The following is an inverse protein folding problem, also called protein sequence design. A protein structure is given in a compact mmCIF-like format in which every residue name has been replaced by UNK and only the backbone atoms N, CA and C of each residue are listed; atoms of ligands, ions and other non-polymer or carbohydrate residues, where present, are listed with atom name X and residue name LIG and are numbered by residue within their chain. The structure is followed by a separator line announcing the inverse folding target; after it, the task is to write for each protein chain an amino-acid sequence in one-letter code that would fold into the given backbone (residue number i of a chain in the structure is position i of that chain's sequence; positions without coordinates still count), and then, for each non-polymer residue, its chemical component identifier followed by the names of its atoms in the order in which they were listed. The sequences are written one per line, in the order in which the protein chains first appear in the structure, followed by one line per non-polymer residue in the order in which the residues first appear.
data_IF_089398683473
#
_entry.id   IF_089398683473
#
_cell.length_a   1.000
_cell.length_b   1.000
_cell.length_c   1.000
_cell.angle_alpha   90.00
_cell.angle_beta   90.00
_cell.angle_gamma   90.00
#
_symmetry.space_group_name_H-M   'P 1'
#
loop_
_entity.id
_entity.type
_entity.pdbx_description
1 polymer ?
#
# COMPACT_ATOMS: atom_id res chain seq x y z
N UNK A 1 -42.52 6.32 -3.35
CA UNK A 1 -41.71 5.64 -4.82
C UNK A 1 -40.31 4.69 -4.52
N UNK A 2 -40.23 3.91 -3.62
CA UNK A 2 -38.96 3.52 -3.40
C UNK A 2 -38.37 2.87 -4.37
N UNK A 3 -36.98 3.16 -5.30
CA UNK A 3 -36.03 2.88 -6.02
C UNK A 3 -35.27 1.99 -5.20
N UNK A 4 -35.80 0.97 -5.47
CA UNK A 4 -34.90 -0.46 -5.26
C UNK A 4 -33.62 -0.40 -6.49
N UNK A 5 -32.56 -0.33 -5.36
CA UNK A 5 -31.22 -0.47 -6.45
C UNK A 5 -30.85 -2.03 -6.64
N UNK A 6 -30.72 -1.87 -7.48
CA UNK A 6 -30.54 -3.71 -8.12
C UNK A 6 -29.13 -4.57 -7.74
N UNK A 7 -29.44 -5.03 -6.44
CA UNK A 7 -27.66 -5.73 -6.49
C UNK A 7 -27.57 -6.15 -7.80
N UNK A 8 -26.50 -5.91 -8.53
CA UNK A 8 -25.36 -6.48 -9.53
C UNK A 8 -24.43 -7.55 -8.52
N UNK A 9 -25.00 -8.63 -9.83
CA UNK A 9 -24.16 -10.45 -9.41
C UNK A 9 -22.88 -9.64 -9.11
N UNK A 10 -22.03 -10.95 -8.15
CA UNK A 10 -20.72 -11.12 -7.94
C UNK A 10 -20.11 -11.00 -8.84
N UNK A 11 -19.44 -10.43 -9.62
CA UNK A 11 -18.18 -10.61 -10.49
C UNK A 11 -17.19 -11.46 -9.48
N UNK A 12 -17.07 -12.67 -9.84
CA UNK A 12 -15.39 -13.53 -9.33
C UNK A 12 -14.83 -12.74 -10.44
N UNK A 13 -13.66 -12.07 -10.19
CA UNK A 13 -12.10 -11.54 -11.28
C UNK A 13 -11.49 -12.84 -11.40
N UNK A 14 -11.94 -13.55 -12.70
CA UNK A 14 -11.18 -15.11 -13.14
C UNK A 14 -9.68 -14.47 -13.65
N UNK A 15 -8.75 -14.56 -12.72
CA UNK A 15 -7.40 -14.46 -13.47
C UNK A 15 -6.79 -15.65 -13.88
N UNK A 16 -5.81 -14.98 -15.34
CA UNK A 16 -5.32 -16.48 -15.78
C UNK A 16 -4.93 -17.64 -14.65
N UNK A 17 -4.85 -18.41 -14.89
CA UNK A 17 -4.02 -19.44 -13.92
C UNK A 17 -2.59 -19.32 -13.94
N UNK A 18 -1.67 -19.28 -12.60
CA UNK A 18 -0.50 -18.73 -12.59
C UNK A 18 0.40 -19.80 -13.49
N UNK A 19 0.73 -20.00 -14.72
CA UNK A 19 1.24 -20.74 -15.30
C UNK A 19 2.52 -21.60 -14.42
N UNK A 20 2.64 -22.54 -14.15
CA UNK A 20 3.66 -22.97 -12.89
C UNK A 20 5.05 -23.14 -14.16
N UNK A 21 5.74 -22.08 -13.99
CA UNK A 21 7.50 -22.41 -14.70
C UNK A 21 7.81 -23.08 -14.32
N UNK A 22 7.94 -24.74 -14.79
CA UNK A 22 8.44 -25.77 -14.43
C UNK A 22 9.84 -25.37 -13.99
N UNK A 23 10.68 -25.47 -12.89
CA UNK A 23 12.20 -25.28 -13.07
C UNK A 23 12.88 -25.79 -13.94
N UNK A 24 14.23 -24.88 -14.10
CA UNK A 24 14.76 -25.16 -15.37
C UNK A 24 15.68 -26.37 -14.75
N UNK A 25 15.39 -27.49 -15.73
CA UNK A 25 16.74 -29.03 -15.83
C UNK A 25 18.00 -28.29 -15.68
N UNK A 26 18.22 -28.92 -14.15
CA UNK A 26 19.59 -29.28 -13.96
C UNK A 26 20.28 -30.55 -14.54
N UNK A 27 20.75 -30.03 -16.06
CA UNK A 27 21.41 -31.12 -16.30
C UNK A 27 23.04 -31.27 -15.28
N UNK A 28 23.29 -32.55 -15.32
CA UNK A 28 24.52 -32.90 -14.22
C UNK A 28 25.86 -32.98 -14.78
N UNK A 29 26.72 -32.30 -14.14
CA UNK A 29 28.18 -32.21 -14.92
C UNK A 29 28.84 -33.07 -13.87
N UNK A 30 29.72 -33.74 -14.76
CA UNK A 30 30.51 -34.56 -13.91
C UNK A 30 32.00 -34.31 -13.76
N UNK A 31 32.41 -34.26 -12.70
CA UNK A 31 33.84 -33.81 -12.57
C UNK A 31 34.68 -34.00 -11.45
N UNK A 32 35.63 -35.10 -10.91
CA UNK A 32 36.13 -35.22 -9.46
C UNK A 32 37.04 -35.45 -8.59
N UNK A 33 36.44 -35.20 -7.25
CA UNK A 33 37.86 -35.23 -6.42
C UNK A 33 38.51 -34.14 -5.61
N UNK A 34 38.42 -33.97 -4.67
CA UNK A 34 39.29 -33.88 -3.73
C UNK A 34 39.63 -33.60 -1.98
N UNK A 35 39.46 -34.83 -1.00
CA UNK A 35 39.37 -34.78 -0.02
C UNK A 35 40.23 -34.28 0.80
N UNK A 36 39.86 -33.47 1.80
CA UNK A 36 41.07 -32.74 3.17
C UNK A 36 39.75 -31.41 3.84
N UNK A 37 40.45 -31.55 5.37
CA UNK A 37 40.23 -32.25 6.58
C UNK A 37 39.27 -31.27 7.46
N UNK A 38 39.39 -31.74 8.73
CA UNK A 38 39.04 -30.64 10.06
C UNK A 38 39.51 -30.07 10.50
N UNK A 39 39.15 -28.55 10.88
CA UNK A 39 39.92 -28.14 12.19
C UNK A 39 38.86 -26.80 12.50
N UNK A 40 37.85 -26.88 13.59
CA UNK A 40 37.56 -26.00 14.24
C UNK A 40 38.69 -24.86 15.20
N UNK A 41 37.81 -24.43 16.12
CA UNK A 41 37.07 -22.71 16.00
C UNK A 41 38.28 -21.77 16.88
N UNK A 42 38.46 -20.13 16.49
CA UNK A 42 38.57 -19.65 17.29
C UNK A 42 37.50 -18.35 17.10
N UNK A 43 37.06 -17.81 18.32
CA UNK A 43 35.98 -16.75 18.79
C UNK A 43 37.14 -15.40 19.18
N UNK A 44 37.32 -14.33 18.70
CA UNK A 44 38.02 -13.06 18.74
C UNK A 44 36.64 -11.73 19.31
N UNK A 45 36.18 -11.76 20.27
CA UNK A 45 35.67 -10.95 20.25
C UNK A 45 36.49 -9.37 20.92
N UNK A 46 36.31 -7.97 20.00
CA UNK A 46 36.81 -6.46 20.61
C UNK A 46 36.00 -5.98 19.70
N UNK A 47 35.40 -4.94 20.59
CA UNK A 47 35.20 -2.96 20.63
C UNK A 47 35.22 -2.01 19.68
N UNK A 48 34.05 -1.68 19.53
CA UNK A 48 33.85 0.01 19.42
C UNK A 48 34.85 0.86 18.89
N UNK A 49 35.10 1.37 17.84
CA UNK A 49 34.80 2.71 17.73
C UNK A 49 35.28 2.85 16.06
N UNK A 50 34.39 4.17 15.52
CA UNK A 50 34.98 5.25 14.84
C UNK A 50 35.13 5.52 13.37
N UNK A 51 33.92 5.60 12.79
CA UNK A 51 34.43 6.84 11.70
C UNK A 51 35.36 7.39 10.48
N UNK A 52 35.99 6.17 9.58
CA UNK A 52 36.51 7.39 8.84
C UNK A 52 36.18 7.15 7.50
N UNK A 53 35.30 8.45 6.81
CA UNK A 53 34.82 9.20 5.59
C UNK A 53 35.99 8.68 4.44
N UNK A 54 35.49 7.88 3.69
CA UNK A 54 36.70 7.63 2.92
C UNK A 54 35.35 7.85 0.87
N UNK A 55 35.63 9.22 0.81
CA UNK A 55 34.96 9.40 -0.48
C UNK A 55 36.46 9.22 -1.60
N UNK A 56 35.73 7.85 -2.17
CA UNK A 56 36.26 7.74 -3.55
C UNK A 56 35.52 8.34 -4.69
N UNK A 57 36.33 10.05 -5.42
CA UNK A 57 35.91 10.21 -6.28
C UNK A 57 35.95 9.77 -7.53
N UNK A 58 35.39 8.90 -8.31
CA UNK A 58 35.16 8.19 -9.52
C UNK A 58 34.51 9.42 -10.25
N UNK A 59 34.87 10.26 -10.95
CA UNK A 59 34.03 11.21 -12.15
C UNK A 59 33.49 10.48 -12.98
N UNK A 60 32.49 9.67 -12.86
CA UNK A 60 31.56 10.23 -14.51
C UNK A 60 30.14 9.82 -13.69
N UNK A 61 29.43 10.72 -14.32
CA UNK A 61 27.85 10.85 -13.70
C UNK A 61 26.89 10.86 -12.37
N UNK A 62 27.33 12.61 -13.10
CA UNK A 62 26.23 12.77 -11.56
C UNK A 62 24.58 12.49 -11.81
N UNK A 63 24.50 11.84 -10.83
CA UNK A 63 22.96 10.91 -10.45
C UNK A 63 23.28 10.82 -8.81
N UNK A 64 22.80 11.57 -7.86
CA UNK A 64 22.62 11.39 -6.63
C UNK A 64 21.35 10.93 -6.52
N UNK A 65 21.93 9.29 -6.59
CA UNK A 65 20.86 7.82 -6.33
C UNK A 65 20.47 8.32 -4.75
N UNK A 66 19.66 8.68 -4.44
CA UNK A 66 19.67 8.71 -3.21
C UNK A 66 18.80 7.50 -2.73
N UNK A 67 20.24 6.85 -1.97
CA UNK A 67 19.31 5.32 -1.52
C UNK A 67 18.82 5.49 -0.07
N UNK A 68 17.62 5.82 -0.53
CA UNK A 68 16.44 5.74 0.60
C UNK A 68 16.37 4.69 1.18
N UNK A 69 16.86 4.31 2.56
CA UNK A 69 17.48 3.21 3.41
C UNK A 69 16.08 2.68 3.31
N UNK A 70 15.59 1.45 3.10
CA UNK A 70 14.44 1.10 2.97
C UNK A 70 13.92 0.80 4.81
N UNK A 71 13.09 0.94 5.10
CA UNK A 71 12.30 0.91 6.46
C UNK A 71 12.11 -0.01 6.96
N UNK A 72 12.23 -0.80 8.30
CA UNK A 72 11.95 -2.34 8.71
C UNK A 72 11.17 -1.92 9.78
N UNK A 73 10.07 -2.31 9.06
CA UNK A 73 8.49 -2.62 9.90
C UNK A 73 8.78 -3.56 10.98
N UNK A 74 8.25 -3.52 12.32
CA UNK A 74 8.02 -4.36 12.93
C UNK A 74 6.82 -4.59 13.43
N UNK A 75 6.15 -5.37 13.22
CA UNK A 75 4.65 -5.57 13.32
C UNK A 75 4.69 -5.97 14.82
N UNK A 76 3.61 -5.70 15.58
CA UNK A 76 3.47 -6.35 16.79
C UNK A 76 2.13 -7.89 16.51
N UNK A 77 1.83 -8.76 17.38
CA UNK A 77 1.51 -10.14 16.94
C UNK A 77 -0.32 -9.30 16.60
N UNK A 78 -0.55 -8.24 17.20
CA UNK A 78 -2.38 -7.77 16.82
C UNK A 78 -2.05 -7.24 14.75
N UNK A 79 -1.16 -6.58 15.00
CA UNK A 79 -0.73 -6.29 13.28
C UNK A 79 -0.57 -7.47 12.47
N UNK A 80 0.44 -8.69 13.08
CA UNK A 80 0.41 -9.46 12.32
C UNK A 80 -0.98 -10.50 11.94
N UNK A 81 -1.63 -10.24 12.90
CA UNK A 81 -3.12 -11.08 12.38
C UNK A 81 -3.75 -9.91 11.49
N UNK A 82 -3.95 -8.51 11.96
CA UNK A 82 -4.34 -7.75 10.83
C UNK A 82 -3.68 -7.65 9.58
N UNK A 83 -2.13 -8.17 9.48
CA UNK A 83 -1.81 -8.27 7.80
C UNK A 83 -1.91 -9.35 7.39
N UNK A 84 -2.26 -10.77 8.29
CA UNK A 84 -2.55 -11.94 7.83
C UNK A 84 -4.15 -11.94 6.77
N UNK A 85 -4.98 -11.49 7.99
CA UNK A 85 -6.82 -10.99 7.65
C UNK A 85 -6.67 -10.41 6.48
N UNK A 86 -5.85 -9.31 6.27
CA UNK A 86 -6.34 -8.66 4.93
C UNK A 86 -5.63 -9.08 3.79
N UNK A 87 -4.30 -9.79 3.93
CA UNK A 87 -3.68 -10.64 2.33
C UNK A 87 -4.64 -11.88 2.04
N UNK A 88 -5.32 -12.19 3.41
CA UNK A 88 -5.91 -13.18 2.47
C UNK A 88 -7.21 -13.18 2.08
N UNK A 89 -7.93 -11.99 2.29
CA UNK A 89 -8.90 -11.52 2.31
C UNK A 89 -8.93 -11.23 0.82
N UNK A 90 -7.81 -10.02 0.09
CA UNK A 90 -6.97 -9.52 -1.15
C UNK A 90 -6.94 -11.12 -1.74
N UNK A 91 -6.34 -11.83 -1.50
CA UNK A 91 -6.03 -13.44 -1.98
C UNK A 91 -7.38 -14.01 -2.53
N UNK A 92 -8.16 -13.94 -1.57
CA UNK A 92 -9.75 -15.15 -2.16
C UNK A 92 -10.39 -14.18 -2.91
N UNK A 93 -10.60 -13.05 -2.81
CA UNK A 93 -11.31 -11.88 -3.55
C UNK A 93 -10.92 -11.85 -5.11
N UNK A 94 -9.33 -11.95 -5.02
CA UNK A 94 -8.73 -12.17 -6.60
C UNK A 94 -8.70 -13.40 -7.21
N UNK A 95 -8.63 -15.05 -6.30
CA UNK A 95 -9.28 -16.04 -7.08
C UNK A 95 -7.36 -16.44 -6.78
N UNK A 96 -6.33 -15.87 -6.18
CA UNK A 96 -5.06 -16.34 -5.95
C UNK A 96 -4.62 -16.67 -5.13
N UNK A 97 -3.55 -17.72 -4.82
CA UNK A 97 -3.08 -18.41 -3.98
C UNK A 97 -1.80 -17.91 -3.86
N UNK A 98 -0.96 -16.53 -2.90
CA UNK A 98 0.38 -16.23 -3.07
C UNK A 98 0.89 -16.78 -1.37
N UNK A 99 1.76 -17.56 -1.54
CA UNK A 99 2.87 -17.96 -0.51
C UNK A 99 3.51 -17.02 0.36
N UNK A 100 3.62 -15.88 0.05
CA UNK A 100 4.04 -14.92 0.26
C UNK A 100 3.99 -14.10 1.38
N UNK A 101 4.72 -14.29 2.44
CA UNK A 101 4.43 -14.17 4.12
C UNK A 101 4.34 -12.45 4.26
N UNK A 102 3.51 -11.91 5.20
CA UNK A 102 2.75 -10.97 5.76
C UNK A 102 2.69 -9.89 4.80
N UNK A 103 3.43 -8.86 4.92
CA UNK A 103 2.80 -7.37 3.97
C UNK A 103 3.10 -7.49 3.10
N UNK A 104 4.25 -8.22 2.66
CA UNK A 104 5.02 -8.77 0.96
C UNK A 104 3.28 -9.33 0.35
N UNK A 105 2.85 -10.40 0.65
CA UNK A 105 1.71 -10.55 0.11
C UNK A 105 0.51 -9.64 0.15
N UNK A 106 0.67 -8.89 0.40
CA UNK A 106 -0.34 -8.04 0.07
C UNK A 106 -0.05 -6.81 -0.62
N UNK A 107 0.84 -6.87 -0.55
CA UNK A 107 1.93 -5.67 -2.22
C UNK A 107 1.94 -6.97 -3.08
N UNK A 108 2.30 -8.35 -3.46
CA UNK A 108 2.73 -8.72 -4.35
C UNK A 108 0.79 -9.04 -4.90
N UNK A 109 0.20 -9.51 -4.20
CA UNK A 109 -1.32 -10.09 -4.87
C UNK A 109 -2.04 -8.85 -5.29
N UNK A 110 -1.72 -7.49 -4.75
CA UNK A 110 -2.42 -6.22 -5.22
C UNK A 110 -1.22 -5.59 -6.89
N UNK A 111 0.10 -6.56 -6.49
CA UNK A 111 0.45 -5.81 -8.25
C UNK A 111 -0.13 -6.92 -9.18
N UNK A 112 -0.18 -8.14 -8.71
CA UNK A 112 -0.89 -8.66 -10.06
C UNK A 112 -1.91 -8.12 -9.92
N UNK A 113 -3.06 -7.77 -9.30
CA UNK A 113 -4.41 -6.95 -9.49
C UNK A 113 -4.35 -5.95 -10.82
N UNK A 114 -3.20 -4.97 -10.08
CA UNK A 114 -2.95 -3.92 -11.07
C UNK A 114 -2.45 -4.66 -12.38
N UNK A 115 -1.50 -5.45 -12.66
CA UNK A 115 -1.26 -5.75 -14.05
C UNK A 115 -2.45 -6.42 -14.60
N UNK A 116 -3.54 -6.90 -13.97
CA UNK A 116 -4.54 -8.11 -14.67
C UNK A 116 -5.75 -7.02 -15.33
N UNK A 117 -5.88 -5.97 -14.34
CA UNK A 117 -7.43 -5.46 -14.17
C UNK A 117 -7.31 -3.91 -14.78
N UNK A 118 -8.16 -3.73 -15.04
CA UNK A 118 -8.48 -1.92 -15.77
C UNK A 118 -8.70 -1.63 -14.60
N UNK A 119 -8.31 0.05 -14.59
CA UNK A 119 -8.61 0.80 -13.40
C UNK A 119 -9.85 0.84 -12.66
N UNK A 120 -10.99 0.81 -13.68
CA UNK A 120 -12.58 0.97 -12.83
C UNK A 120 -12.65 -0.81 -12.27
N UNK A 121 -12.15 -1.44 -12.91
CA UNK A 121 -12.06 -2.85 -12.04
C UNK A 121 -10.94 -3.23 -11.20
N UNK A 122 -10.33 -2.05 -10.69
CA UNK A 122 -9.32 -2.19 -9.59
C UNK A 122 -10.09 -1.74 -8.35
N UNK A 123 -10.42 -0.31 -8.90
CA UNK A 123 -11.15 0.24 -7.96
C UNK A 123 -12.74 -0.61 -7.51
N UNK A 124 -13.23 -1.67 -8.29
CA UNK A 124 -14.37 -2.12 -7.76
C UNK A 124 -13.68 -3.54 -6.92
N UNK A 125 -12.86 -4.01 -6.84
CA UNK A 125 -12.01 -4.76 -6.65
C UNK A 125 -11.73 -4.14 -4.97
N UNK A 126 -11.02 -3.04 -4.94
CA UNK A 126 -10.45 -2.49 -3.85
C UNK A 126 -11.59 -2.66 -3.39
N UNK A 127 -12.65 -1.76 -3.12
CA UNK A 127 -14.00 -1.46 -2.35
C UNK A 127 -14.81 -3.05 -1.96
N UNK A 128 -14.11 -4.12 -2.94
CA UNK A 128 -15.19 -5.37 -2.17
C UNK A 128 -14.05 -5.97 -1.11
N UNK A 129 -13.17 -5.78 -1.33
CA UNK A 129 -11.91 -5.93 -0.06
C UNK A 129 -11.93 -5.52 0.94
N UNK A 130 -12.61 -4.18 0.80
CA UNK A 130 -12.52 -2.96 2.02
C UNK A 130 -14.12 -3.60 2.73
N UNK A 131 -15.22 -3.82 1.92
CA UNK A 131 -16.61 -4.40 2.15
C UNK A 131 -16.28 -5.24 3.09
N UNK A 132 -15.43 -6.71 2.87
CA UNK A 132 -14.94 -7.97 3.48
C UNK A 132 -14.30 -7.43 4.33
N UNK A 133 -13.58 -6.58 4.41
CA UNK A 133 -12.26 -6.50 5.24
C UNK A 133 -12.97 -5.61 6.79
N UNK A 134 -14.17 -5.20 6.66
CA UNK A 134 -14.90 -4.63 7.67
C UNK A 134 -15.60 -5.57 8.38
N UNK A 135 -15.67 -5.91 9.83
CA UNK A 135 -16.04 -6.52 10.58
C UNK A 135 -17.85 -6.45 10.91
N UNK A 136 -18.39 -7.34 10.69
CA UNK A 136 -19.87 -7.13 10.35
C UNK A 136 -20.48 -6.97 11.54
N UNK A 137 -20.06 -6.74 12.99
CA UNK A 137 -20.45 -6.26 14.05
C UNK A 137 -20.09 -4.78 14.05
N UNK A 138 -19.17 -4.11 13.08
CA UNK A 138 -19.42 -3.08 13.06
C UNK A 138 -20.43 -1.71 12.38
N UNK A 139 -21.15 -3.06 11.05
CA UNK A 139 -22.05 -2.25 10.59
C UNK A 139 -22.74 -1.59 11.56
N UNK A 140 -23.26 -1.16 12.42
CA UNK A 140 -24.29 -0.88 13.31
C UNK A 140 -23.49 0.55 13.60
N UNK A 141 -22.64 0.23 14.33
CA UNK A 141 -21.76 1.65 14.16
C UNK A 141 -20.97 2.02 12.74
N UNK A 142 -21.23 1.60 11.67
CA UNK A 142 -20.31 2.47 10.57
C UNK A 142 -22.15 3.06 9.98
N UNK A 143 -23.14 2.57 10.52
CA UNK A 143 -24.41 2.71 10.22
C UNK A 143 -24.82 4.70 10.23
N UNK A 144 -24.77 4.44 12.17
CA UNK A 144 -24.87 5.50 12.87
C UNK A 144 -23.46 6.40 12.84
N UNK A 145 -22.80 6.28 12.67
CA UNK A 145 -21.39 6.89 12.33
C UNK A 145 -21.67 8.07 10.64
N UNK A 146 -22.03 7.37 9.97
CA UNK A 146 -22.91 7.76 8.39
C UNK A 146 -23.71 8.94 8.76
N UNK A 147 -24.66 8.76 9.87
CA UNK A 147 -25.83 9.49 10.30
C UNK A 147 -25.27 10.95 11.14
N UNK A 148 -24.14 10.78 11.16
CA UNK A 148 -23.96 11.65 12.24
C UNK A 148 -23.47 12.85 11.36
N UNK A 149 -23.50 14.27 11.95
CA UNK A 149 -23.05 15.67 11.08
C UNK A 149 -21.63 15.59 10.95
N UNK A 150 -21.28 16.01 9.46
CA UNK A 150 -19.84 16.10 9.25
C UNK A 150 -19.28 17.64 10.34
N UNK A 151 -18.90 17.15 11.48
CA UNK A 151 -18.80 18.16 11.82
C UNK A 151 -17.15 18.11 12.56
N UNK A 152 -16.80 19.13 13.05
CA UNK A 152 -14.75 19.40 13.61
C UNK A 152 -14.87 17.87 14.59
N UNK A 153 -15.60 17.85 15.13
CA UNK A 153 -15.56 16.12 16.12
C UNK A 153 -15.38 15.19 15.43
N UNK A 154 -16.45 15.14 14.69
CA UNK A 154 -16.34 13.45 13.49
C UNK A 154 -15.20 13.58 13.09
N UNK A 155 -14.78 15.07 12.75
CA UNK A 155 -13.10 14.53 11.65
C UNK A 155 -11.89 14.77 11.94
N UNK A 156 -11.63 15.42 13.66
CA UNK A 156 -11.05 15.14 14.51
C UNK A 156 -10.75 13.38 14.89
N UNK A 157 -12.05 13.16 15.38
CA UNK A 157 -12.11 11.26 15.82
C UNK A 157 -11.54 10.86 14.94
N UNK A 158 -12.25 10.59 13.38
CA UNK A 158 -11.48 9.77 12.56
C UNK A 158 -10.21 10.52 11.91
N UNK A 159 -9.48 11.35 12.11
CA UNK A 159 -8.07 11.40 12.14
C UNK A 159 -7.15 10.72 13.25
N UNK A 160 -7.80 10.68 14.41
CA UNK A 160 -7.03 10.11 15.66
C UNK A 160 -7.15 8.76 15.20
N UNK A 161 -8.81 8.00 14.88
CA UNK A 161 -8.84 6.90 15.01
C UNK A 161 -7.72 6.47 13.58
N UNK A 162 -7.60 7.17 12.70
CA UNK A 162 -7.12 6.78 11.28
C UNK A 162 -5.15 6.36 11.56
N UNK A 163 -4.64 7.21 12.62
CA UNK A 163 -3.15 7.16 12.99
C UNK A 163 -3.18 5.89 14.08
N UNK A 164 -4.02 5.46 14.30
CA UNK A 164 -4.50 3.98 15.48
C UNK A 164 -4.28 2.77 14.77
N UNK A 165 -5.45 2.86 14.13
CA UNK A 165 -6.33 1.77 13.44
C UNK A 165 -5.06 1.27 12.39
N UNK A 166 -4.76 2.22 11.74
CA UNK A 166 -4.26 2.15 10.03
C UNK A 166 -2.48 1.89 10.27
N UNK A 167 -2.15 2.39 11.20
CA UNK A 167 -0.47 2.29 11.45
C UNK A 167 0.02 1.21 11.04
N UNK A 168 -0.62 -0.15 11.09
CA UNK A 168 0.26 -1.11 10.19
C UNK A 168 0.40 -1.41 9.01
N UNK A 169 -0.78 -0.69 8.65
CA UNK A 169 -1.22 -0.95 6.89
C UNK A 169 -0.32 0.08 6.24
N UNK A 170 -0.36 1.27 6.57
CA UNK A 170 -0.08 2.94 5.90
C UNK A 170 1.37 3.20 6.47
N UNK A 171 1.39 2.84 7.96
CA UNK A 171 2.91 2.61 8.58
C UNK A 171 2.86 4.19 9.92
N UNK A 172 3.63 4.96 9.93
CA UNK A 172 3.81 5.77 11.13
C UNK A 172 3.07 6.77 10.42
N UNK A 173 2.31 7.85 10.94
CA UNK A 173 1.54 8.78 10.87
C UNK A 173 1.11 9.40 12.31
N UNK A 174 0.90 10.76 12.06
CA UNK A 174 0.37 12.06 12.72
C UNK A 174 -0.31 12.87 12.73
N UNK A 175 -1.47 13.43 13.49
CA UNK A 175 -2.33 14.27 13.46
C UNK A 175 -1.91 15.78 13.02
N UNK A 176 -1.85 16.25 12.11
CA UNK A 176 -1.39 17.87 11.93
C UNK A 176 -2.77 18.50 11.77
N UNK A 177 -2.24 19.78 12.55
CA UNK A 177 -3.79 20.98 11.97
C UNK A 177 -3.74 21.30 10.73
N UNK A 178 -4.76 21.85 10.11
CA UNK A 178 -5.30 22.17 8.89
C UNK A 178 -6.36 23.42 9.10
N UNK A 179 -5.81 24.88 8.85
CA UNK A 179 -7.39 25.67 8.78
C UNK A 179 -8.13 25.28 7.62
N UNK A 180 -9.37 24.78 8.39
CA UNK A 180 -10.77 24.76 7.28
C UNK A 180 -11.83 25.78 7.61
N UNK A 181 -12.00 26.48 6.21
CA UNK A 181 -13.28 27.13 6.68
C UNK A 181 -12.49 28.54 7.39
N UNK A 182 -11.47 28.92 7.97
CA UNK A 182 -11.29 29.70 8.90
C UNK A 182 -11.20 29.28 10.60
N UNK A 183 -11.05 28.03 10.26
CA UNK A 183 -11.17 27.19 12.14
C UNK A 183 -9.61 26.41 11.94
N UNK A 184 -8.69 26.10 13.19
CA UNK A 184 -8.23 25.33 12.98
C UNK A 184 -8.61 23.71 13.48
N UNK A 185 -8.50 22.98 12.85
CA UNK A 185 -8.61 22.01 13.05
C UNK A 185 -8.15 20.37 12.73
N UNK A 186 -8.19 19.29 13.88
CA UNK A 186 -6.88 18.41 14.04
C UNK A 186 -7.55 17.42 12.69
N UNK A 187 -7.95 17.57 11.56
CA UNK A 187 -8.68 16.65 10.59
C UNK A 187 -7.40 16.12 9.63
N UNK A 188 -5.68 16.30 9.69
CA UNK A 188 -5.12 16.02 8.77
C UNK A 188 -4.31 14.94 9.30
N UNK A 189 -4.49 13.52 8.75
CA UNK A 189 -3.48 12.68 9.30
C UNK A 189 -2.30 12.50 8.18
N UNK A 190 -0.87 13.14 8.70
CA UNK A 190 0.25 13.02 7.81
C UNK A 190 0.75 11.43 8.37
N UNK A 191 0.92 10.57 7.15
CA UNK A 191 1.88 9.34 7.04
C UNK A 191 3.31 9.90 6.35
N UNK A 192 4.37 9.70 7.67
CA UNK A 192 5.66 10.36 7.13
C UNK A 192 6.00 9.34 6.43
N UNK A 193 5.93 8.02 6.02
CA UNK A 193 6.64 7.15 5.18
C UNK A 193 5.59 5.91 4.64
N UNK A 194 4.41 6.08 3.91
CA UNK A 194 3.80 5.12 3.35
C UNK A 194 4.21 3.79 2.90
N UNK A 195 3.66 2.67 3.75
CA UNK A 195 4.42 1.62 3.78
C UNK A 195 3.95 0.88 2.57
N UNK A 196 2.57 1.02 1.75
CA UNK A 196 2.30 0.12 0.64
C UNK A 196 2.83 1.16 -0.47
N UNK A 197 3.23 2.32 -0.66
CA UNK A 197 3.89 2.83 -1.46
C UNK A 197 5.49 2.52 -1.30
N UNK A 198 6.03 2.75 -0.63
CA UNK A 198 7.14 2.11 -0.43
C UNK A 198 7.90 1.02 -0.71
N UNK A 199 7.06 -0.12 -0.61
CA UNK A 199 6.96 -1.56 -0.56
C UNK A 199 6.54 -1.69 -2.28
N UNK A 200 5.55 -0.87 -2.74
CA UNK A 200 5.13 -1.01 -3.81
C UNK A 200 5.88 -0.76 -4.93
N UNK A 201 6.17 0.53 -4.72
CA UNK A 201 7.29 1.53 -5.43
C UNK A 201 6.47 1.44 -6.48
N UNK A 202 5.00 1.99 -6.96
CA UNK A 202 4.34 2.53 -8.29
C UNK A 202 3.05 3.30 -8.10
N UNK A 203 3.46 4.44 -8.43
CA UNK A 203 2.38 5.51 -8.36
C UNK A 203 1.23 5.02 -8.98
N UNK A 204 0.60 4.19 -9.89
CA UNK A 204 -0.66 3.35 -10.14
C UNK A 204 -1.16 2.49 -9.41
N UNK A 205 -0.29 1.88 -8.60
CA UNK A 205 -0.83 1.20 -7.24
C UNK A 205 -1.36 1.98 -6.59
N UNK A 206 -0.61 3.00 -5.70
CA UNK A 206 -1.13 4.10 -4.83
C UNK A 206 -2.41 4.99 -5.37
N UNK A 207 -2.57 5.10 -6.76
CA UNK A 207 -3.85 5.98 -7.29
C UNK A 207 -4.70 5.12 -7.44
N UNK A 208 -4.56 4.16 -8.13
CA UNK A 208 -5.85 3.10 -8.43
C UNK A 208 -5.92 1.89 -7.46
N UNK A 209 -5.27 1.56 -6.70
CA UNK A 209 -5.41 0.62 -5.21
C UNK A 209 -5.50 1.07 -3.96
N UNK A 210 -5.36 2.43 -3.35
CA UNK A 210 -5.06 2.90 -2.33
C UNK A 210 -6.14 4.33 -2.55
N UNK A 211 -5.43 5.27 -3.04
CA UNK A 211 -6.14 6.84 -2.50
C UNK A 211 -7.55 6.91 -3.35
N UNK A 212 -8.09 6.38 -4.77
CA UNK A 212 -9.58 6.22 -5.07
C UNK A 212 -10.44 5.59 -4.27
N UNK A 213 -10.21 4.17 -4.05
CA UNK A 213 -11.29 3.51 -3.90
C UNK A 213 -11.21 3.59 -2.21
N UNK A 214 -10.24 3.72 -1.58
CA UNK A 214 -10.36 4.54 -0.08
C UNK A 214 -11.23 5.80 0.09
N UNK A 215 -10.80 6.87 -0.63
CA UNK A 215 -11.90 7.90 -1.05
C UNK A 215 -13.09 7.78 -1.16
N UNK A 216 -13.77 6.82 -2.06
CA UNK A 216 -15.28 6.57 -2.40
C UNK A 216 -15.64 5.61 -0.94
N UNK A 217 -14.71 4.36 -0.43
CA UNK A 217 -15.17 3.58 0.34
C UNK A 217 -15.46 4.48 1.94
N UNK A 218 -14.74 5.45 2.38
CA UNK A 218 -14.81 6.42 3.42
C UNK A 218 -15.78 7.24 3.39
N UNK A 219 -16.38 7.89 1.71
CA UNK A 219 -17.24 9.28 1.96
C UNK A 219 -19.08 7.84 1.48
N UNK A 220 -18.59 6.66 1.17
CA UNK A 220 -20.14 5.87 0.74
C UNK A 220 -20.40 5.48 2.70
N UNK A 221 -19.60 5.28 2.64
CA UNK A 221 -19.42 3.80 4.42
C UNK A 221 -19.56 4.91 5.45
N UNK A 222 -19.13 5.93 5.80
CA UNK A 222 -18.60 7.02 6.72
C UNK A 222 -19.36 8.14 6.66
N UNK A 223 -19.65 9.02 5.68
CA UNK A 223 -20.30 10.21 5.25
C UNK A 223 -19.15 11.01 5.27
N UNK A 224 -18.01 10.82 5.25
CA UNK A 224 -17.15 11.88 5.16
C UNK A 224 -16.23 11.71 3.83
N UNK A 225 -16.01 13.20 3.60
CA UNK A 225 -14.83 13.23 2.16
C UNK A 225 -13.77 13.19 2.71
N UNK A 226 -12.91 12.72 1.97
CA UNK A 226 -11.27 12.94 2.54
C UNK A 226 -10.27 12.70 1.11
N UNK A 227 -9.55 13.76 1.11
CA UNK A 227 -8.80 13.88 -0.33
C UNK A 227 -7.78 13.37 0.59
N UNK A 228 -6.88 12.55 -0.23
CA UNK A 228 -5.70 11.84 -0.08
C UNK A 228 -4.48 12.47 -0.86
N UNK A 229 -3.54 12.84 -0.48
CA UNK A 229 -2.61 13.67 -1.48
C UNK A 229 -1.13 12.73 -1.22
N UNK A 230 -0.36 11.99 -1.68
CA UNK A 230 1.03 11.04 -1.47
C UNK A 230 1.55 12.09 -2.24
N UNK A 231 2.38 12.08 -1.50
CA UNK A 231 4.25 12.62 -2.29
C UNK A 231 4.66 11.37 -2.32
N UNK A 232 5.67 11.85 -4.05
CA UNK A 232 5.86 10.51 -4.56
C UNK A 232 7.47 10.39 -4.29
N UNK A 233 7.95 11.76 -3.84
CA UNK A 233 9.67 12.04 -3.97
C UNK A 233 9.96 11.42 -2.05
N UNK A 234 9.36 11.73 -0.99
CA UNK A 234 9.73 10.76 -0.26
C UNK A 234 8.44 10.16 0.61
N UNK A 235 7.77 9.84 -0.50
CA UNK A 235 7.05 8.41 0.07
C UNK A 235 5.92 8.84 1.30
N UNK A 236 5.69 9.98 1.48
CA UNK A 236 4.45 10.38 2.41
C UNK A 236 3.21 10.78 1.59
N UNK A 237 2.28 10.24 2.38
CA UNK A 237 0.80 10.53 2.27
C UNK A 237 0.14 11.50 3.09
N UNK A 238 -0.88 12.12 2.86
CA UNK A 238 -1.63 13.01 3.67
C UNK A 238 -2.88 12.78 3.31
N UNK A 239 -4.14 12.45 4.57
CA UNK A 239 -5.35 11.80 4.13
C UNK A 239 -6.15 13.46 4.86
N UNK A 240 -6.50 14.58 4.70
CA UNK A 240 -7.67 15.55 4.75
C UNK A 240 -9.46 14.82 4.95
N UNK A 241 -9.48 14.84 6.15
CA UNK A 241 -10.93 14.39 6.76
C UNK A 241 -11.65 15.80 6.15
N UNK A 242 -13.01 16.07 5.56
CA UNK A 242 -13.85 16.87 5.52
C UNK A 242 -13.23 17.83 4.21
N UNK A 243 -12.14 17.27 3.85
CA UNK A 243 -12.04 17.66 1.93
C UNK A 243 -12.91 17.15 1.04
N UNK A 244 -13.32 17.20 -0.40
CA UNK A 244 -13.79 16.32 -1.35
C UNK A 244 -12.50 16.06 -1.57
N UNK A 245 -12.38 15.34 -2.51
CA UNK A 245 -11.43 15.01 -3.47
C UNK A 245 -11.37 15.43 -4.83
N UNK A 246 -10.22 15.80 -5.50
CA UNK A 246 -11.06 16.33 -7.05
C UNK A 246 -11.18 15.60 -7.81
N UNK A 247 -11.47 15.93 -9.27
CA UNK A 247 -11.97 15.03 -10.38
C UNK A 247 -10.30 14.25 -10.67
N UNK A 248 -10.10 13.29 -11.35
CA UNK A 248 -9.32 12.32 -11.39
C UNK A 248 -7.99 13.07 -12.61
N UNK A 249 -9.25 13.76 -13.71
CA UNK A 249 -7.76 15.01 -14.64
C UNK A 249 -7.86 16.04 -13.93
N UNK A 250 -8.01 16.11 -12.60
CA UNK A 250 -6.95 17.62 -11.72
C UNK A 250 -6.21 17.24 -10.87
N UNK A 251 -6.39 15.47 -10.23
CA UNK A 251 -5.97 15.29 -9.15
C UNK A 251 -3.99 15.20 -9.92
N UNK A 252 -3.44 16.00 -9.24
CA UNK A 252 -1.94 16.15 -9.23
C UNK A 252 -1.45 14.63 -9.33
N UNK A 253 -1.67 13.79 -8.19
CA UNK A 253 -1.16 12.46 -8.18
C UNK A 253 -1.38 11.45 -9.34
N UNK A 254 -2.07 12.05 -10.44
CA UNK A 254 -1.76 11.31 -11.62
C UNK A 254 -1.39 11.73 -12.71
N UNK A 255 -1.09 13.37 -12.74
CA UNK A 255 0.08 13.72 -12.92
C UNK A 255 1.52 13.38 -13.33
N UNK A 256 1.70 13.08 -12.47
CA UNK A 256 2.99 12.59 -11.56
C UNK A 256 3.61 11.21 -12.87
N UNK A 257 5.53 11.41 -13.00
CA UNK A 257 5.69 10.13 -13.92
C UNK A 257 5.54 8.88 -13.13
N UNK A 258 5.39 7.69 -13.97
CA UNK A 258 5.81 6.27 -13.00
C UNK A 258 7.28 6.03 -12.82
N UNK A 259 7.44 6.01 -11.76
CA UNK A 259 8.43 5.38 -10.83
C UNK A 259 9.53 4.44 -11.96
N UNK A 260 10.49 4.50 -12.16
CA UNK A 260 11.40 3.81 -13.34
C UNK A 260 11.65 2.61 -12.19
N UNK A 261 11.01 2.47 -11.19
CA UNK A 261 11.49 1.11 -10.04
C UNK A 261 10.50 0.45 -10.49
N UNK A 262 8.96 1.36 -10.96
CA UNK A 262 7.31 0.37 -11.11
C UNK A 262 7.61 -0.42 -12.17
N UNK A 263 8.26 -2.11 -12.48
CA UNK A 263 8.34 -2.96 -13.37
C UNK A 263 7.10 -2.96 -13.43
N UNK A 264 5.82 -2.57 -13.08
CA UNK A 264 4.40 -3.42 -13.73
C UNK A 264 3.70 -2.77 -15.24
N UNK A 265 4.01 -3.53 -15.73
CA UNK A 265 3.33 -2.66 -16.95
C UNK A 265 1.43 -3.05 -17.11
N UNK A 266 0.21 -2.83 -16.74
CA UNK A 266 -0.53 -3.07 -16.95
C UNK A 266 -1.17 -3.62 -18.61
N UNK A 267 -2.13 -4.48 -18.68
CA UNK A 267 -1.83 -5.16 -19.65
C UNK A 267 -3.25 -4.53 -20.38
N UNK A 268 -3.98 -3.93 -19.57
CA UNK A 268 -5.37 -2.56 -20.10
C UNK A 268 -4.80 -1.43 -20.52
N UNK A 269 -3.81 -1.13 -20.44
CA UNK A 269 -3.93 0.72 -20.69
C UNK A 269 -2.44 0.80 -21.03
N UNK A 270 -2.74 1.73 -21.94
CA UNK A 270 -1.64 2.35 -22.69
C UNK A 270 -0.17 3.17 -22.12
N UNK A 271 0.94 2.94 -22.17
CA UNK A 271 1.93 3.07 -21.93
C UNK A 271 1.37 3.93 -20.30
N UNK A 272 2.04 4.29 -19.26
CA UNK A 272 2.90 5.45 -18.63
C UNK A 272 3.66 6.20 -19.93
N UNK A 273 3.13 7.69 -19.80
CA UNK A 273 3.79 8.40 -20.76
C UNK A 273 5.33 8.69 -20.14
N UNK A 274 6.25 8.57 -21.12
CA UNK A 274 7.69 8.29 -20.60
C UNK A 274 7.69 10.03 -20.56
#
# INVERSE_FOLDING_TARGET
MGTTIPLSPARVFSFPARSHRKPPHICPKHGPSTLSLLIPPTSITTKHSNDHHSLKIDTTNNYTTATSSKTVYRDNWLESIAIAFLSKTIQETAGIKDDTPGYKGIVSTSAAVFRELSPNEQRAFVLKVLEKAVPSFSLIMIKKMRLMPNSKFTREFFAIFTTVAFRWLVGPSEVRELEFEGKKERNVVHITKCRFLEEGNCVGMCTNLCKMPTQEFIKKSFGIPVNMVPNFDDMSCEIIFGQDPPAQEDDPAFKEPCYKLCNLKQRHTASCIN
#
